data_IF_333680963121
#
_entry.id   IF_333680963121
#
_cell.length_a   1.000
_cell.length_b   1.000
_cell.length_c   1.000
_cell.angle_alpha   90.00
_cell.angle_beta   90.00
_cell.angle_gamma   90.00
#
_symmetry.space_group_name_H-M   'P 1'
#
loop_
_entity.id
_entity.type
_entity.pdbx_description
1 polymer ?
#
# COMPACT_ATOMS: atom_id res chain seq x y z
N UNK A 1 -16.94 3.33 21.88
CA UNK A 1 -15.59 2.80 21.77
C UNK A 1 -15.60 3.22 20.03
N UNK A 2 -14.51 4.08 19.50
CA UNK A 2 -14.11 4.82 18.25
C UNK A 2 -13.80 3.14 17.63
N UNK A 3 -14.57 2.75 17.03
CA UNK A 3 -14.26 1.52 15.69
C UNK A 3 -12.99 1.94 14.86
N UNK A 4 -12.19 1.68 14.84
CA UNK A 4 -11.33 1.88 13.92
C UNK A 4 -10.90 1.65 12.69
N UNK A 5 -10.79 2.57 11.57
CA UNK A 5 -10.98 2.34 10.12
C UNK A 5 -11.11 0.89 9.69
N UNK A 6 -12.81 0.81 9.19
CA UNK A 6 -12.69 -0.32 8.30
C UNK A 6 -12.34 0.24 7.03
N UNK A 7 -11.12 -0.08 6.69
CA UNK A 7 -11.01 0.36 4.91
C UNK A 7 -10.71 -0.84 4.20
N UNK A 8 -10.61 -2.01 4.86
CA UNK A 8 -10.58 -3.38 3.64
C UNK A 8 -11.52 -4.38 4.48
N UNK A 9 -12.45 -4.19 5.01
CA UNK A 9 -13.02 -5.25 6.27
C UNK A 9 -12.19 -5.98 7.23
N UNK A 10 -10.95 -5.83 7.35
CA UNK A 10 -9.77 -5.83 8.46
C UNK A 10 -9.87 -5.92 9.67
N UNK A 11 -9.60 -6.11 10.40
CA UNK A 11 -9.07 -5.05 11.86
C UNK A 11 -7.06 -4.70 11.88
N UNK A 12 -7.17 -3.89 11.46
CA UNK A 12 -5.91 -2.80 12.02
C UNK A 12 -5.09 -3.38 13.06
N UNK A 13 -4.01 -4.17 12.04
CA UNK A 13 -3.34 -4.81 13.95
C UNK A 13 -1.92 -3.77 13.89
N UNK A 14 -1.77 -3.11 14.51
CA UNK A 14 -0.39 -2.63 14.67
C UNK A 14 1.02 -3.16 14.87
N UNK A 15 1.34 -2.91 13.43
CA UNK A 15 2.80 -3.63 12.90
C UNK A 15 3.80 -2.63 12.82
N UNK A 16 5.55 -2.81 13.21
CA UNK A 16 5.85 -1.82 12.56
C UNK A 16 7.30 -2.87 11.90
N UNK A 17 7.90 -2.24 10.71
CA UNK A 17 8.92 -2.81 9.59
C UNK A 17 9.57 -1.71 9.80
N UNK A 18 11.04 -2.47 9.48
CA UNK A 18 12.68 -1.74 9.85
C UNK A 18 12.96 -2.22 8.14
N UNK A 19 12.91 -1.19 7.11
CA UNK A 19 12.99 -0.33 5.72
C UNK A 19 14.90 -0.34 5.68
N UNK A 20 15.00 -0.10 4.46
CA UNK A 20 16.07 0.75 4.39
C UNK A 20 16.32 1.58 3.85
N UNK A 21 17.03 2.34 4.09
CA UNK A 21 17.18 4.40 3.56
C UNK A 21 16.59 4.49 2.23
N UNK A 22 17.16 3.14 1.85
CA UNK A 22 16.21 3.35 -0.18
C UNK A 22 15.19 3.24 -0.15
N UNK A 23 14.83 2.61 0.62
CA UNK A 23 13.07 1.85 0.52
C UNK A 23 12.60 3.11 1.25
N UNK A 24 12.56 3.40 2.27
CA UNK A 24 12.64 4.82 2.89
C UNK A 24 12.04 6.12 1.93
N UNK A 25 13.08 6.18 1.54
CA UNK A 25 13.44 7.43 0.46
C UNK A 25 12.26 7.26 -0.70
N UNK A 26 11.91 6.24 -1.01
CA UNK A 26 10.81 5.75 -2.61
C UNK A 26 9.43 5.90 -1.82
N UNK A 27 9.24 5.46 -0.73
CA UNK A 27 8.54 5.48 -0.22
C UNK A 27 7.42 7.04 0.09
N UNK A 28 8.33 7.55 0.55
CA UNK A 28 8.58 9.39 0.89
C UNK A 28 8.07 10.31 -0.13
N UNK A 29 8.31 9.50 -1.11
CA UNK A 29 8.43 10.30 -2.85
C UNK A 29 6.98 10.00 -3.01
N UNK A 30 6.42 8.31 -3.34
CA UNK A 30 4.62 8.24 -3.23
C UNK A 30 4.21 8.90 -2.16
N UNK A 31 4.52 8.45 -1.42
CA UNK A 31 3.41 9.27 -0.05
C UNK A 31 2.38 10.73 -0.05
N UNK A 32 3.95 11.21 -0.89
CA UNK A 32 3.65 12.73 -1.26
C UNK A 32 2.74 13.06 -2.32
N UNK A 33 3.05 11.99 -3.62
CA UNK A 33 2.01 12.31 -4.42
C UNK A 33 0.81 12.11 -4.72
N UNK A 34 0.83 10.66 -3.50
CA UNK A 34 -0.79 10.62 -3.23
C UNK A 34 -1.12 11.10 -1.81
N UNK A 35 -0.90 11.96 -1.24
CA UNK A 35 -1.17 12.78 0.07
C UNK A 35 -1.72 11.13 0.54
N UNK A 36 -1.05 10.41 1.62
CA UNK A 36 -1.48 9.42 2.35
C UNK A 36 -0.16 9.27 2.87
N UNK A 37 -0.32 8.58 4.12
CA UNK A 37 0.50 8.28 5.29
C UNK A 37 1.36 7.28 4.94
N UNK A 38 2.80 7.16 5.00
CA UNK A 38 3.74 6.04 5.01
C UNK A 38 3.14 4.52 5.17
N UNK A 39 2.60 4.44 6.17
CA UNK A 39 1.64 3.11 6.73
C UNK A 39 0.65 2.66 5.65
N UNK A 40 0.03 3.66 5.45
CA UNK A 40 -1.07 3.32 4.29
C UNK A 40 -0.52 2.96 2.37
N UNK A 41 0.47 4.09 2.28
CA UNK A 41 1.35 3.70 1.07
C UNK A 41 2.00 2.21 0.99
N UNK A 42 2.48 1.89 2.43
CA UNK A 42 3.11 0.61 2.00
C UNK A 42 2.08 -0.40 2.63
N UNK A 43 0.94 -0.51 3.22
CA UNK A 43 -0.10 -1.55 2.62
C UNK A 43 -0.84 -1.11 1.22
N UNK A 44 -0.96 -0.17 0.74
CA UNK A 44 -1.36 -0.47 -0.52
C UNK A 44 -0.52 -1.47 -1.40
N UNK A 45 0.99 -0.67 -0.94
CA UNK A 45 1.75 -1.56 -1.84
C UNK A 45 2.02 -3.10 -1.70
N UNK A 46 2.37 -3.55 -0.53
CA UNK A 46 2.07 -4.62 -0.44
C UNK A 46 0.77 -5.66 -0.53
N UNK A 47 -0.47 -5.19 -0.94
CA UNK A 47 -1.50 -5.39 -0.95
C UNK A 47 -1.82 -6.03 -2.56
N UNK A 48 -1.19 -4.71 -3.32
CA UNK A 48 -0.81 -5.31 -4.45
C UNK A 48 0.05 -6.06 -5.28
N UNK A 49 1.05 -6.65 -4.61
CA UNK A 49 1.77 -7.65 -4.41
C UNK A 49 1.42 -9.08 -4.00
N UNK A 50 0.70 -8.86 -2.58
CA UNK A 50 0.34 -10.52 -2.19
C UNK A 50 -1.06 -10.89 -3.21
N UNK A 51 -2.07 -9.78 -3.32
CA UNK A 51 -2.79 -9.67 -4.11
C UNK A 51 -2.90 -9.02 -5.14
N UNK A 52 -2.71 -9.44 -6.51
CA UNK A 52 -2.61 -8.96 -7.74
C UNK A 52 -3.73 -9.05 -8.19
N UNK A 53 -4.77 -7.83 -8.40
CA UNK A 53 -6.14 -7.55 -8.81
C UNK A 53 -6.01 -8.69 -10.20
N UNK A 54 -7.22 -8.99 -10.87
CA UNK A 54 -7.17 -9.64 -12.19
C UNK A 54 -6.89 -8.54 -12.97
N UNK A 55 -7.70 -7.27 -12.66
CA UNK A 55 -7.85 -5.74 -13.73
C UNK A 55 -6.04 -5.58 -14.00
N UNK A 56 -5.13 -5.69 -13.13
CA UNK A 56 -3.47 -5.63 -13.08
C UNK A 56 -3.14 -6.17 -14.18
N UNK A 57 -3.30 -7.63 -14.66
CA UNK A 57 -3.28 -8.10 -15.39
C UNK A 57 -3.96 -8.05 -17.33
N UNK A 58 -4.93 -7.62 -17.51
CA UNK A 58 -5.51 -6.61 -18.34
C UNK A 58 -4.85 -5.50 -18.60
N UNK A 59 -4.30 -4.21 -18.14
CA UNK A 59 -3.82 -3.21 -18.35
C UNK A 59 -2.10 -3.62 -18.75
N UNK A 60 -1.85 -4.58 -17.84
CA UNK A 60 -0.48 -4.95 -18.65
C UNK A 60 -0.65 -5.86 -20.10
N UNK A 61 -1.46 -6.24 -19.83
CA UNK A 61 -2.10 -6.81 -21.49
C UNK A 61 -2.53 -5.89 -22.70
N UNK A 62 -3.02 -4.88 -22.27
CA UNK A 62 -3.30 -3.98 -23.36
C UNK A 62 -2.49 -2.74 -23.69
N UNK A 63 -1.41 -2.83 -23.03
CA UNK A 63 0.04 -2.12 -23.50
C UNK A 63 0.88 -2.73 -24.48
N UNK A 64 0.32 -3.97 -25.12
CA UNK A 64 1.67 -4.68 -25.95
C UNK A 64 0.54 -4.42 -27.48
#
# INVERSE_FOLDING_TARGET
MKTEHQKYGELKVKTGVSLTKTAMSYLDKLRKEEQVSRSEMLERLVREKVNPSPLTEKEAMLKN
#
